data_IF_919873944734
#
_entry.id   IF_919873944734
#
_cell.length_a   1.000
_cell.length_b   1.000
_cell.length_c   1.000
_cell.angle_alpha   90.00
_cell.angle_beta   90.00
_cell.angle_gamma   90.00
#
_symmetry.space_group_name_H-M   'P 1'
#
loop_
_entity.id
_entity.type
_entity.pdbx_description
1 polymer ?
#
# COMPACT_ATOMS: atom_id res chain seq x y z
N UNK A 1 -6.05 -23.27 28.81
CA UNK A 1 -6.48 -22.37 27.44
C UNK A 1 -5.58 -22.29 26.21
N UNK A 2 -6.48 -21.86 25.07
CA UNK A 2 -5.37 -21.58 23.67
C UNK A 2 -5.16 -20.23 23.83
N UNK A 3 -6.51 -19.49 24.23
CA UNK A 3 -6.00 -17.95 24.37
C UNK A 3 -4.86 -17.19 24.79
N UNK A 4 -4.79 -17.76 26.26
CA UNK A 4 -3.21 -17.61 26.99
C UNK A 4 -2.82 -17.46 26.49
N UNK A 5 -2.10 -18.58 26.09
CA UNK A 5 -0.86 -18.91 24.93
C UNK A 5 -0.24 -18.06 23.98
N UNK A 6 -1.40 -18.17 23.01
CA UNK A 6 -1.04 -17.02 22.26
C UNK A 6 -0.81 -16.00 22.24
N UNK A 7 -1.34 -14.76 23.84
CA UNK A 7 -1.23 -13.70 24.08
C UNK A 7 0.64 -13.52 24.63
N UNK A 8 0.48 -14.78 25.66
CA UNK A 8 2.32 -15.22 26.45
C UNK A 8 2.98 -15.11 24.79
N UNK A 9 2.79 -15.66 23.69
CA UNK A 9 4.25 -15.89 22.92
C UNK A 9 4.45 -14.46 22.10
N UNK A 10 2.86 -13.72 22.43
CA UNK A 10 2.77 -12.48 21.44
C UNK A 10 3.90 -11.67 22.58
N UNK A 11 3.52 -11.50 23.84
CA UNK A 11 3.94 -10.66 24.14
C UNK A 11 5.65 -10.97 24.59
N UNK A 12 5.72 -11.88 24.84
CA UNK A 12 7.19 -12.34 24.47
C UNK A 12 7.99 -12.24 22.94
N UNK A 13 7.22 -11.91 21.79
CA UNK A 13 7.46 -11.48 20.61
C UNK A 13 7.77 -9.89 20.73
N UNK A 14 6.91 -9.81 21.31
CA UNK A 14 6.50 -7.76 21.34
C UNK A 14 8.15 -7.29 21.80
N UNK A 15 8.26 -7.94 23.41
CA UNK A 15 9.41 -7.52 24.11
C UNK A 15 10.58 -7.89 23.39
N UNK A 16 10.62 -8.99 23.13
CA UNK A 16 12.32 -9.05 22.29
C UNK A 16 12.43 -8.53 21.18
N UNK A 17 11.51 -7.73 20.07
CA UNK A 17 11.65 -6.72 19.01
C UNK A 17 12.12 -5.63 19.65
N UNK A 18 11.37 -5.37 20.48
CA UNK A 18 11.24 -3.90 21.30
C UNK A 18 12.67 -3.43 22.08
N UNK A 19 13.29 -4.66 22.72
CA UNK A 19 14.54 -4.66 23.18
C UNK A 19 15.60 -4.07 21.67
N UNK A 20 15.47 -5.32 20.64
CA UNK A 20 16.70 -5.13 20.00
C UNK A 20 16.20 -3.87 18.97
N UNK A 21 15.02 -3.62 18.37
CA UNK A 21 14.75 -2.12 17.63
C UNK A 21 14.48 -1.30 18.02
N UNK A 22 13.64 -1.30 19.28
CA UNK A 22 12.49 -0.04 19.74
C UNK A 22 11.32 -0.71 18.75
N UNK A 23 10.38 0.48 19.20
CA UNK A 23 8.93 0.82 18.42
C UNK A 23 9.07 -0.24 17.73
N UNK A 24 7.73 -1.07 16.94
CA UNK A 24 7.90 -1.51 15.69
C UNK A 24 6.31 -1.13 14.88
N UNK A 25 6.15 -1.73 13.74
CA UNK A 25 5.09 -1.15 12.84
C UNK A 25 4.97 -3.29 12.95
N UNK A 26 3.31 -2.88 12.43
CA UNK A 26 2.50 -4.36 12.51
C UNK A 26 1.78 -4.19 11.13
N UNK A 27 1.70 -5.26 10.15
CA UNK A 27 1.21 -5.17 8.97
C UNK A 27 0.43 -6.60 8.75
N UNK A 28 -0.53 -6.78 9.39
CA UNK A 28 -1.74 -7.55 8.61
C UNK A 28 -2.29 -7.75 7.75
N UNK A 29 -2.16 -8.59 6.55
CA UNK A 29 -2.29 -8.57 5.53
C UNK A 29 -3.37 -10.11 5.48
N UNK A 30 -4.97 -9.60 4.85
CA UNK A 30 -5.89 -10.33 4.47
C UNK A 30 -6.72 -10.70 6.00
N UNK A 31 -6.55 -9.83 6.69
CA UNK A 31 -7.03 -9.48 7.96
C UNK A 31 -8.87 -10.35 7.92
N UNK A 32 -9.54 -10.03 7.09
CA UNK A 32 -10.70 -10.78 6.85
C UNK A 32 -10.86 -11.87 6.85
N UNK A 33 -9.99 -12.49 6.09
CA UNK A 33 -10.15 -14.11 5.49
C UNK A 33 -10.21 -15.14 6.54
N UNK A 34 -9.44 -14.99 8.03
CA UNK A 34 -9.43 -15.94 9.16
C UNK A 34 -11.54 -16.14 9.44
N UNK A 35 -11.64 -14.90 9.52
CA UNK A 35 -12.97 -14.25 9.94
C UNK A 35 -13.79 -14.86 9.16
N UNK A 36 -13.52 -14.87 7.66
CA UNK A 36 -14.63 -15.34 6.51
C UNK A 36 -14.80 -16.78 6.34
N UNK A 37 -13.79 -17.80 6.64
CA UNK A 37 -13.24 -18.42 6.81
C UNK A 37 -14.33 -19.55 7.88
N UNK A 38 -14.23 -18.62 8.69
CA UNK A 38 -15.14 -18.84 10.08
C UNK A 38 -16.58 -18.93 10.02
N UNK A 39 -17.13 -18.42 9.47
CA UNK A 39 -18.27 -17.81 8.86
C UNK A 39 -19.39 -19.03 8.20
N UNK A 40 -20.57 -19.24 8.85
CA UNK A 40 -21.23 -20.72 8.80
C UNK A 40 -20.75 -22.48 9.12
N UNK A 41 -19.76 -22.29 10.07
CA UNK A 41 -19.48 -23.65 10.59
C UNK A 41 -19.64 -23.44 11.93
N UNK A 42 -19.77 -24.61 12.87
CA UNK A 42 -20.04 -24.90 14.76
C UNK A 42 -19.42 -24.54 15.24
N UNK A 43 -17.83 -24.68 14.50
CA UNK A 43 -16.69 -24.47 15.88
C UNK A 43 -16.20 -22.78 15.27
N UNK A 44 -17.10 -22.12 14.63
CA UNK A 44 -16.45 -20.70 14.35
C UNK A 44 -16.18 -19.90 15.26
N UNK A 45 -16.74 -20.02 16.36
CA UNK A 45 -17.06 -19.00 17.72
C UNK A 45 -15.46 -18.95 18.28
N UNK A 46 -15.02 -20.37 19.12
CA UNK A 46 -13.65 -20.28 19.46
C UNK A 46 -12.81 -20.08 18.96
N UNK A 47 -12.96 -19.84 17.38
CA UNK A 47 -11.70 -19.94 16.29
C UNK A 47 -11.53 -18.15 16.15
N UNK A 48 -13.30 -17.41 16.05
CA UNK A 48 -13.22 -16.06 15.58
C UNK A 48 -12.53 -14.95 17.22
N UNK A 49 -13.02 -16.08 18.05
CA UNK A 49 -12.70 -15.37 19.46
C UNK A 49 -11.28 -15.12 19.78
N UNK A 50 -11.03 -16.02 19.78
CA UNK A 50 -8.75 -15.94 19.36
C UNK A 50 -8.48 -15.18 18.24
N UNK A 51 -8.76 -15.30 17.32
CA UNK A 51 -8.30 -14.24 16.06
C UNK A 51 -8.72 -12.61 16.62
N UNK A 52 -9.98 -12.41 17.22
CA UNK A 52 -10.37 -11.31 17.67
C UNK A 52 -9.37 -10.65 18.78
N UNK A 53 -9.15 -11.71 19.90
CA UNK A 53 -8.25 -11.82 20.83
C UNK A 53 -6.92 -11.29 20.49
N UNK A 54 -6.45 -12.24 19.54
CA UNK A 54 -4.88 -11.91 19.14
C UNK A 54 -5.14 -10.39 18.56
N UNK A 55 -5.60 -9.93 17.66
CA UNK A 55 -5.76 -8.40 16.80
C UNK A 55 -5.85 -7.81 18.17
N UNK A 56 -6.74 -8.34 19.15
CA UNK A 56 -7.05 -7.37 19.84
C UNK A 56 -5.65 -7.13 21.14
N UNK A 57 -5.03 -8.08 20.96
CA UNK A 57 -3.53 -7.93 21.89
C UNK A 57 -2.61 -7.59 21.40
N UNK A 58 -2.57 -7.89 19.92
CA UNK A 58 -1.66 -6.37 19.05
C UNK A 58 -1.53 -5.24 18.93
N UNK A 59 -2.79 -4.68 19.24
CA UNK A 59 -3.56 -3.19 18.61
C UNK A 59 -3.85 -2.57 19.89
N UNK A 60 -4.50 -3.22 20.90
CA UNK A 60 -5.01 -2.44 22.25
C UNK A 60 -4.19 -2.33 23.19
N UNK A 61 -3.61 -1.35 23.51
CA UNK A 61 -2.85 -0.90 24.83
C UNK A 61 -1.45 -1.29 24.69
N UNK A 62 -1.17 -1.34 23.43
CA UNK A 62 0.01 -2.37 23.16
C UNK A 62 1.18 -1.10 22.61
N UNK A 63 1.92 -0.41 24.07
CA UNK A 63 2.70 0.37 24.11
C UNK A 63 4.33 0.70 23.19
N UNK A 64 4.59 -0.75 23.21
CA UNK A 64 5.98 -0.82 22.11
C UNK A 64 5.11 -0.89 20.56
N UNK A 65 4.33 -0.70 20.18
CA UNK A 65 3.83 -0.68 19.02
C UNK A 65 3.51 0.49 18.14
N UNK A 66 4.73 1.24 17.42
CA UNK A 66 4.89 2.09 16.66
C UNK A 66 3.13 2.86 15.96
N UNK A 67 3.37 2.01 15.00
CA UNK A 67 1.79 1.75 14.35
C UNK A 67 1.43 0.29 13.86
N UNK A 68 0.55 -0.04 13.19
CA UNK A 68 -0.07 -0.83 12.52
C UNK A 68 -1.33 -0.60 11.63
N UNK A 69 -1.44 -1.82 10.58
CA UNK A 69 -2.12 -1.59 9.51
C UNK A 69 -2.81 -2.91 9.82
N UNK A 70 -4.14 -3.14 9.33
CA UNK A 70 -5.15 -4.49 8.83
C UNK A 70 -5.44 -4.07 6.98
N UNK A 71 -5.01 -5.00 6.39
CA UNK A 71 -5.25 -5.13 4.68
C UNK A 71 -5.93 -5.86 4.48
N UNK A 72 -7.16 -5.71 4.23
CA UNK A 72 -8.18 -6.76 3.64
C UNK A 72 -8.98 -6.17 2.40
N UNK A 73 -9.99 -7.36 2.15
CA UNK A 73 -11.43 -6.91 0.94
C UNK A 73 -12.51 -6.48 1.42
N UNK A 74 -12.37 -7.22 3.02
CA UNK A 74 -14.25 -6.73 3.41
C UNK A 74 -13.64 -5.93 4.92
N UNK A 75 -14.43 -5.03 5.06
CA UNK A 75 -14.20 -4.42 6.07
C UNK A 75 -14.96 -5.23 7.34
N UNK A 76 -14.49 -5.80 7.95
CA UNK A 76 -14.85 -6.54 9.20
C UNK A 76 -14.61 -5.42 10.48
N UNK A 77 -15.88 -4.93 11.13
CA UNK A 77 -15.82 -4.43 12.50
C UNK A 77 -15.47 -5.36 13.22
N UNK A 78 -14.22 -5.15 14.02
CA UNK A 78 -13.55 -6.01 15.31
C UNK A 78 -14.68 -5.00 16.21
N UNK A 79 -15.32 -5.20 16.54
CA UNK A 79 -16.71 -4.14 17.34
C UNK A 79 -15.86 -4.14 18.90
N UNK A 80 -15.31 -5.79 19.32
CA UNK A 80 -15.01 -5.76 20.35
C UNK A 80 -13.38 -5.36 20.42
N UNK A 81 -12.75 -4.84 19.76
CA UNK A 81 -11.40 -4.09 19.56
C UNK A 81 -11.31 -2.80 19.74
N UNK A 82 -12.92 -2.30 19.28
CA UNK A 82 -12.77 -0.85 18.76
C UNK A 82 -12.90 0.33 20.46
N UNK A 83 -13.22 -0.47 20.91
CA UNK A 83 -13.49 0.43 22.21
C UNK A 83 -12.44 0.60 23.27
N UNK A 84 -11.11 0.32 22.66
CA UNK A 84 -9.64 0.24 22.99
C UNK A 84 -8.61 0.70 22.38
N UNK A 85 -9.00 0.36 21.11
CA UNK A 85 -7.90 1.52 20.16
C UNK A 85 -8.37 2.45 19.90
N UNK A 86 -7.48 3.89 20.76
CA UNK A 86 -8.36 4.74 20.73
C UNK A 86 -7.54 6.09 19.65
N UNK A 87 -7.17 5.21 18.31
CA UNK A 87 -6.37 5.62 17.25
C UNK A 87 -6.70 4.51 15.52
N UNK A 88 -7.98 4.11 15.79
CA UNK A 88 -8.27 3.48 14.76
C UNK A 88 -8.65 4.61 13.37
N UNK A 89 -8.12 4.61 12.05
CA UNK A 89 -9.03 5.39 11.02
C UNK A 89 -8.63 4.71 9.48
N UNK A 90 -9.88 3.83 9.41
CA UNK A 90 -10.98 3.56 8.38
C UNK A 90 -9.77 4.22 6.86
N UNK A 91 -9.47 3.42 6.21
CA UNK A 91 -8.75 3.53 4.60
C UNK A 91 -9.54 2.85 3.85
N UNK A 92 -10.62 2.94 3.13
CA UNK A 92 -11.27 2.22 2.01
C UNK A 92 -11.22 3.10 0.87
N UNK A 93 -10.80 2.07 -0.29
CA UNK A 93 -10.88 2.37 -1.45
C UNK A 93 -12.07 2.25 -2.26
N UNK A 94 -13.08 2.00 -1.81
CA UNK A 94 -14.40 1.88 -2.12
C UNK A 94 -15.04 3.94 -2.27
N UNK A 95 -15.38 4.48 -3.25
CA UNK A 95 -15.80 5.63 -3.51
C UNK A 95 -17.48 5.43 -2.64
N UNK A 96 -18.00 6.68 -1.93
CA UNK A 96 -18.77 6.85 -1.04
C UNK A 96 -20.54 6.16 -2.10
N UNK A 97 -20.21 5.72 -3.18
CA UNK A 97 -21.54 5.66 -4.12
C UNK A 97 -21.77 4.29 -4.00
N UNK A 98 -21.39 3.16 -3.30
CA UNK A 98 -21.87 1.84 -2.87
C UNK A 98 -22.61 1.38 -1.34
N UNK A 99 -22.38 2.73 -0.65
CA UNK A 99 -22.86 2.50 0.79
C UNK A 99 -23.76 3.18 0.97
N UNK A 100 -24.78 3.57 0.38
CA UNK A 100 -26.53 4.95 0.64
C UNK A 100 -27.30 3.46 1.76
N UNK A 101 -26.56 2.80 2.51
CA UNK A 101 -27.57 2.31 3.47
C UNK A 101 -26.93 1.47 4.54
N UNK A 102 -25.58 2.25 5.16
CA UNK A 102 -25.08 1.62 6.07
C UNK A 102 -24.98 3.50 6.67
N UNK A 103 -25.74 4.06 7.76
CA UNK A 103 -25.47 5.40 8.05
C UNK A 103 -23.97 5.60 8.45
N UNK A 104 -22.85 5.92 7.99
CA UNK A 104 -21.69 6.34 9.07
C UNK A 104 -22.20 6.51 10.79
N UNK A 105 -21.51 5.99 11.70
CA UNK A 105 -21.86 6.48 12.91
C UNK A 105 -20.82 7.97 13.22
N UNK A 106 -21.36 8.80 13.72
CA UNK A 106 -20.83 10.20 13.88
C UNK A 106 -19.55 10.15 14.33
N UNK A 107 -19.14 9.23 14.94
CA UNK A 107 -17.50 9.24 15.66
C UNK A 107 -16.49 9.09 14.22
N UNK A 108 -16.93 8.80 13.43
CA UNK A 108 -15.73 8.36 12.14
C UNK A 108 -15.52 8.87 11.06
N UNK A 109 -15.78 9.74 11.23
CA UNK A 109 -15.32 10.82 9.86
C UNK A 109 -13.80 11.66 9.90
N UNK A 110 -12.52 10.82 9.80
CA UNK A 110 -11.77 11.48 9.65
C UNK A 110 -11.79 11.67 8.20
N UNK A 111 -11.77 12.95 7.66
CA UNK A 111 -11.93 13.43 6.26
C UNK A 111 -11.56 13.00 5.72
N UNK A 112 -10.74 11.37 5.28
CA UNK A 112 -9.68 10.58 4.26
C UNK A 112 -9.84 9.56 3.91
N UNK A 113 -11.91 9.62 3.78
CA UNK A 113 -12.51 9.03 2.79
C UNK A 113 -12.62 8.93 1.69
N UNK A 114 -12.19 8.19 0.53
CA UNK A 114 -12.30 8.66 -0.48
C UNK A 114 -10.65 8.34 -1.15
N UNK A 115 -10.73 8.06 -2.27
CA UNK A 115 -9.36 8.04 -3.28
C UNK A 115 -8.13 8.99 -2.81
N UNK A 116 -8.07 10.71 -2.41
CA UNK A 116 -7.79 11.26 -1.93
C UNK A 116 -6.95 11.02 -1.36
N UNK A 117 -7.75 10.55 -0.19
CA UNK A 117 -7.10 9.69 1.07
C UNK A 117 -5.64 8.90 1.03
N UNK A 118 -6.06 7.75 0.25
CA UNK A 118 -5.04 6.78 -0.32
C UNK A 118 -3.66 7.00 -1.05
N UNK A 119 -4.12 8.08 -2.11
CA UNK A 119 -2.85 8.90 -3.06
C UNK A 119 -2.21 9.63 -2.22
N UNK A 120 -2.22 9.99 -0.94
CA UNK A 120 -1.61 10.64 -0.15
C UNK A 120 -0.90 9.93 1.22
N UNK A 121 -1.47 8.69 1.11
CA UNK A 121 -0.95 7.56 1.94
C UNK A 121 0.11 7.09 1.29
N UNK A 122 -0.43 6.21 0.39
CA UNK A 122 0.70 5.50 -0.56
C UNK A 122 1.13 5.83 -1.88
N UNK A 123 0.78 7.18 -2.06
CA UNK A 123 2.15 7.82 -3.52
C UNK A 123 3.11 8.53 -2.59
N UNK A 124 3.71 9.17 -3.45
CA UNK A 124 4.67 9.92 -3.39
C UNK A 124 3.85 11.62 -4.01
N UNK A 125 3.52 12.36 -3.69
CA UNK A 125 3.81 14.08 -4.02
C UNK A 125 5.11 14.35 -5.01
N UNK A 126 4.78 15.39 -5.92
CA UNK A 126 5.63 16.09 -7.05
C UNK A 126 6.54 16.58 -5.28
N UNK A 127 6.79 17.08 -4.52
CA UNK A 127 7.00 17.77 -3.71
C UNK A 127 8.20 16.95 -2.50
N UNK A 128 7.82 15.74 -2.88
CA UNK A 128 8.35 14.42 -1.58
C UNK A 128 9.05 13.65 -2.84
N UNK A 129 8.67 13.69 -4.38
CA UNK A 129 9.89 13.25 -5.08
C UNK A 129 11.26 13.82 -5.58
N UNK A 130 10.74 15.81 -5.49
CA UNK A 130 12.04 16.60 -5.81
C UNK A 130 12.65 16.39 -4.72
N UNK A 131 11.85 16.49 -3.48
CA UNK A 131 13.02 16.20 -2.00
C UNK A 131 13.62 15.10 -2.23
N UNK A 132 12.94 13.82 -2.03
CA UNK A 132 14.08 12.74 -2.40
C UNK A 132 15.17 12.71 -3.17
N UNK A 133 14.56 13.23 -4.29
CA UNK A 133 15.91 13.05 -5.19
C UNK A 133 17.16 14.39 -4.91
N UNK A 134 16.76 15.25 -4.52
CA UNK A 134 17.53 16.47 -3.51
C UNK A 134 18.41 15.75 -2.75
N UNK A 135 17.85 15.20 -1.97
CA UNK A 135 18.46 13.72 -1.04
C UNK A 135 19.17 13.03 -1.33
N UNK A 136 19.53 12.66 -2.65
CA UNK A 136 19.99 11.60 -2.86
C UNK A 136 20.70 12.05 -3.98
N UNK A 137 20.95 13.49 -4.20
CA UNK A 137 21.62 14.07 -4.99
C UNK A 137 23.22 13.88 -5.30
N UNK A 138 23.88 14.35 -3.45
CA UNK A 138 25.01 14.26 -3.38
C UNK A 138 25.81 12.59 -3.65
N UNK A 139 25.22 11.70 -3.87
CA UNK A 139 25.78 10.48 -4.27
C UNK A 139 25.43 10.44 -5.64
N UNK A 140 24.54 10.45 -6.81
CA UNK A 140 24.09 10.68 -8.08
C UNK A 140 24.91 11.31 -8.78
N UNK A 141 25.01 12.94 -8.45
CA UNK A 141 26.08 13.70 -8.81
C UNK A 141 27.50 13.48 -9.32
N UNK A 142 28.46 12.74 -8.29
CA UNK A 142 29.63 12.29 -8.66
C UNK A 142 30.00 11.25 -9.40
N UNK A 143 28.63 10.36 -9.94
CA UNK A 143 28.89 9.24 -10.73
C UNK A 143 28.53 9.59 -12.18
N UNK A 144 27.80 10.61 -12.40
CA UNK A 144 27.27 10.88 -13.84
C UNK A 144 27.02 11.89 -14.39
N UNK A 145 26.90 12.92 -13.33
CA UNK A 145 27.17 14.64 -13.94
C UNK A 145 25.85 15.29 -14.73
N UNK A 146 24.58 14.87 -14.43
CA UNK A 146 23.80 15.24 -14.71
C UNK A 146 23.17 16.61 -14.01
N UNK A 147 21.88 17.31 -15.00
CA UNK A 147 21.57 18.52 -14.10
C UNK A 147 20.20 17.88 -13.44
N UNK A 148 19.74 18.32 -12.29
CA UNK A 148 18.98 17.63 -11.34
C UNK A 148 17.53 17.51 -12.00
N UNK A 149 17.19 19.00 -12.49
CA UNK A 149 16.16 19.16 -13.35
C UNK A 149 16.19 17.88 -13.98
N UNK A 150 16.88 17.25 -15.01
CA UNK A 150 16.61 16.32 -16.39
C UNK A 150 16.41 14.95 -15.19
N UNK A 151 16.98 15.07 -14.60
CA UNK A 151 16.55 13.72 -13.39
C UNK A 151 15.25 13.39 -13.15
N UNK A 152 14.34 14.88 -12.40
CA UNK A 152 13.07 15.05 -11.79
C UNK A 152 12.17 14.77 -13.41
N UNK A 153 12.58 15.50 -14.73
CA UNK A 153 11.67 15.30 -15.68
C UNK A 153 11.95 14.05 -16.10
N UNK A 154 12.79 13.32 -16.33
CA UNK A 154 12.75 11.93 -16.65
C UNK A 154 11.41 11.09 -15.67
N UNK A 155 11.67 11.10 -14.37
CA UNK A 155 11.25 10.38 -13.66
C UNK A 155 9.67 10.94 -13.67
N UNK A 156 9.72 12.32 -13.74
CA UNK A 156 8.34 12.33 -13.88
C UNK A 156 7.38 12.00 -14.92
N UNK A 157 8.25 11.99 -16.40
CA UNK A 157 7.74 11.51 -17.82
C UNK A 157 7.43 9.87 -17.42
N UNK A 158 8.23 9.34 -16.80
CA UNK A 158 7.92 7.67 -16.78
C UNK A 158 7.07 7.27 -15.50
N UNK A 159 7.27 8.15 -14.36
CA UNK A 159 6.16 7.60 -13.16
C UNK A 159 5.11 8.88 -12.79
N UNK A 160 5.42 10.02 -13.28
CA UNK A 160 4.41 10.77 -12.24
C UNK A 160 3.01 10.76 -13.05
N UNK A 161 2.80 9.96 -13.50
CA UNK A 161 1.15 9.71 -14.25
C UNK A 161 0.95 8.09 -13.24
N UNK A 162 0.98 7.86 -12.11
CA UNK A 162 0.55 7.06 -11.08
C UNK A 162 -1.20 7.99 -10.78
N UNK A 163 -1.86 7.10 -11.23
CA UNK A 163 -3.35 7.61 -10.78
C UNK A 163 -4.53 6.42 -10.50
N UNK A 164 -4.65 6.58 -9.38
CA UNK A 164 -5.87 5.57 -8.59
C UNK A 164 -7.40 6.22 -9.84
N UNK A 165 -7.57 7.39 -10.60
CA UNK A 165 -8.60 7.87 -10.86
C UNK A 165 -8.80 8.85 -10.71
N UNK A 166 -8.18 9.78 -9.99
CA UNK A 166 -8.84 11.37 -9.23
C UNK A 166 -7.56 12.36 -9.52
N UNK A 167 -7.69 13.57 -9.19
CA UNK A 167 -7.39 14.91 -9.90
C UNK A 167 -5.88 15.05 -9.83
N UNK A 168 -5.11 14.71 -9.01
CA UNK A 168 -3.75 15.23 -8.94
C UNK A 168 -2.81 14.12 -8.83
N UNK A 169 -1.45 14.11 -9.89
CA UNK A 169 -0.62 13.08 -10.47
C UNK A 169 0.38 12.94 -9.50
N UNK A 170 0.29 11.84 -9.22
CA UNK A 170 1.37 11.01 -8.03
C UNK A 170 2.05 10.76 -8.59
N UNK A 171 3.16 9.56 -7.64
CA UNK A 171 4.39 8.88 -8.27
C UNK A 171 3.73 7.57 -7.25
N UNK A 172 3.81 6.38 -8.20
CA UNK A 172 4.51 5.01 -7.49
C UNK A 172 5.78 5.40 -6.28
N UNK A 173 5.72 4.72 -5.02
CA UNK A 173 6.83 4.69 -4.47
C UNK A 173 8.01 3.71 -4.65
N UNK A 174 7.33 2.45 -5.38
CA UNK A 174 8.50 1.84 -5.56
C UNK A 174 9.38 2.35 -6.94
N UNK A 175 8.39 2.66 -8.46
CA UNK A 175 8.91 3.04 -9.34
C UNK A 175 9.92 3.96 -9.42
N UNK A 176 9.48 4.84 -7.94
CA UNK A 176 10.14 6.22 -7.64
C UNK A 176 11.77 6.07 -7.01
N UNK A 177 11.76 5.05 -5.92
CA UNK A 177 12.79 4.25 -5.24
C UNK A 177 13.88 3.99 -6.09
N UNK A 178 13.09 2.65 -6.77
CA UNK A 178 13.52 1.41 -7.98
C UNK A 178 14.45 2.41 -8.89
N UNK A 179 14.28 3.79 -9.70
CA UNK A 179 14.24 4.82 -10.37
C UNK A 179 15.74 5.22 -9.57
N UNK A 180 15.54 5.81 -8.43
CA UNK A 180 16.71 6.50 -7.93
C UNK A 180 17.97 5.78 -7.34
N UNK A 181 17.35 4.05 -7.14
CA UNK A 181 18.64 2.63 -6.98
C UNK A 181 19.15 3.02 -8.85
N UNK A 182 18.45 2.53 -9.78
CA UNK A 182 19.05 2.43 -10.39
C UNK A 182 20.30 3.37 -11.34
N UNK A 183 19.15 4.77 -10.74
CA UNK A 183 20.11 6.40 -11.09
C UNK A 183 21.20 6.21 -10.77
N UNK A 184 21.95 5.43 -9.10
CA UNK A 184 22.67 5.78 -8.99
C UNK A 184 24.14 4.49 -9.42
N UNK A 185 23.63 3.46 -9.63
CA UNK A 185 24.15 2.65 -10.11
C UNK A 185 24.50 2.01 -11.75
N UNK A 186 23.72 2.55 -12.94
CA UNK A 186 23.82 2.42 -13.89
C UNK A 186 23.43 3.44 -14.79
N UNK A 187 23.38 4.68 -14.32
CA UNK A 187 22.79 6.06 -15.05
C UNK A 187 21.39 5.94 -15.44
N UNK A 188 21.75 7.38 -16.06
CA UNK A 188 20.00 7.60 -16.50
C UNK A 188 19.45 7.11 -17.42
N UNK A 189 20.32 6.49 -18.73
CA UNK A 189 19.89 5.71 -19.37
C UNK A 189 19.50 4.31 -19.30
N UNK A 190 19.96 3.66 -18.30
CA UNK A 190 19.09 2.33 -17.68
C UNK A 190 18.23 2.19 -16.83
N UNK A 191 18.25 3.85 -16.16
CA UNK A 191 17.55 3.52 -14.67
C UNK A 191 16.08 3.45 -14.96
N UNK A 192 15.35 4.19 -15.89
CA UNK A 192 14.07 4.32 -15.90
C UNK A 192 13.72 2.96 -16.96
N UNK A 193 13.09 1.84 -15.79
CA UNK A 193 12.95 0.74 -16.16
C UNK A 193 10.84 0.52 -15.26
N UNK A 194 10.13 -0.80 -16.37
CA UNK A 194 8.87 -1.21 -15.42
C UNK A 194 8.97 -1.83 -13.95
N UNK A 195 9.39 -0.79 -12.66
CA UNK A 195 9.60 -1.69 -11.39
C UNK A 195 8.71 -2.35 -11.17
N UNK A 196 7.32 -2.12 -11.84
CA UNK A 196 6.26 -2.51 -10.58
C UNK A 196 5.99 -4.58 -11.60
N UNK A 197 6.36 -4.71 -12.61
CA UNK A 197 6.36 -5.98 -13.50
C UNK A 197 7.22 -6.96 -12.51
N UNK A 198 7.86 -6.72 -11.87
CA UNK A 198 9.04 -7.65 -10.94
C UNK A 198 8.17 -8.03 -9.54
N UNK A 199 7.61 -6.96 -9.69
CA UNK A 199 6.49 -7.48 -7.93
C UNK A 199 5.09 -7.84 -8.19
N UNK A 200 4.63 -7.86 -9.70
CA UNK A 200 2.97 -8.38 -9.84
C UNK A 200 3.60 -9.35 -9.63
N UNK A 201 2.39 -10.42 -8.77
CA UNK A 201 2.08 -12.01 -9.20
C UNK A 201 1.69 -11.78 -10.58
N UNK A 202 1.96 -12.36 -11.57
CA UNK A 202 1.80 -12.06 -13.07
C UNK A 202 0.21 -13.02 -13.32
N UNK A 203 0.24 -13.83 -12.10
CA UNK A 203 -0.88 -14.40 -11.60
C UNK A 203 -2.39 -13.31 -11.65
N UNK A 204 -2.02 -12.22 -11.03
CA UNK A 204 -3.36 -11.27 -10.76
C UNK A 204 -3.55 -10.24 -12.05
N UNK A 205 -2.24 -9.76 -12.94
CA UNK A 205 -2.22 -9.69 -14.07
C UNK A 205 -3.50 -10.35 -15.04
N UNK A 206 -3.04 -11.67 -15.44
CA UNK A 206 -3.66 -12.30 -15.86
C UNK A 206 -4.97 -12.93 -15.46
N UNK A 207 -5.29 -12.76 -14.03
CA UNK A 207 -7.40 -13.11 -13.74
C UNK A 207 -7.75 -11.51 -14.15
N UNK A 208 -7.16 -10.64 -13.95
CA UNK A 208 -7.58 -9.27 -14.29
C UNK A 208 -7.49 -9.00 -16.13
N UNK A 209 -6.63 -9.88 -16.55
CA UNK A 209 -7.18 -9.64 -17.84
C UNK A 209 -7.87 -10.76 -18.49
N UNK A 210 -8.19 -11.83 -17.53
CA UNK A 210 -9.43 -12.76 -18.08
C UNK A 210 -10.55 -12.10 -17.94
N UNK A 211 -10.97 -11.55 -16.47
CA UNK A 211 -11.75 -11.20 -16.32
C UNK A 211 -12.56 -9.92 -17.09
N UNK A 212 -11.11 -9.08 -17.49
CA UNK A 212 -11.77 -8.38 -18.41
C UNK A 212 -11.35 -8.42 -19.91
N UNK A 213 -10.98 -9.34 -20.09
CA UNK A 213 -11.04 -9.71 -21.45
C UNK A 213 -10.90 -8.87 -22.78
N UNK A 214 -12.50 -8.13 -22.67
CA UNK A 214 -12.75 -7.39 -23.76
C UNK A 214 -12.13 -6.18 -23.45
N UNK A 215 -11.62 -5.11 -22.51
CA UNK A 215 -11.09 -3.84 -22.36
C UNK A 215 -9.44 -4.73 -22.50
N UNK A 216 -9.03 -5.36 -22.06
CA UNK A 216 -7.77 -5.53 -22.25
C UNK A 216 -7.49 -5.71 -23.57
N UNK A 217 -8.57 -6.76 -24.64
CA UNK A 217 -8.09 -6.72 -25.83
C UNK A 217 -8.39 -5.34 -26.91
N UNK A 218 -8.87 -4.20 -26.39
CA UNK A 218 -9.64 -2.68 -26.79
C UNK A 218 -8.10 -2.18 -26.45
N UNK A 219 -7.46 -2.37 -25.29
CA UNK A 219 -6.42 -2.05 -24.82
C UNK A 219 -5.08 -2.26 -25.42
N UNK A 220 -5.12 -3.46 -25.85
CA UNK A 220 -3.99 -4.38 -25.90
C UNK A 220 -3.00 -3.78 -27.28
N UNK A 221 -3.73 -3.45 -28.39
CA UNK A 221 -2.85 -3.09 -29.22
C UNK A 221 -2.83 -1.53 -29.21
N UNK A 222 -2.77 -0.35 -28.25
CA UNK A 222 -2.51 0.68 -27.51
C UNK A 222 -1.58 0.27 -26.90
N UNK A 223 -1.86 -0.32 -26.06
CA UNK A 223 -0.70 -1.11 -24.96
C UNK A 223 1.09 -1.57 -25.83
N UNK A 224 0.64 -2.27 -26.71
CA UNK A 224 1.73 -2.57 -27.69
C UNK A 224 2.16 -1.50 -28.60
N UNK A 225 1.61 -0.58 -29.06
CA UNK A 225 1.85 0.49 -29.80
C UNK A 225 3.36 1.40 -29.01
N UNK A 226 2.17 1.66 -27.61
CA UNK A 226 3.03 1.88 -26.87
C UNK A 226 4.34 2.02 -26.07
N UNK A 227 4.32 0.04 -26.25
CA UNK A 227 5.94 -0.09 -25.76
C UNK A 227 6.53 -0.38 -27.02
N UNK A 228 6.18 -0.11 -27.94
CA UNK A 228 7.10 -0.85 -29.62
C UNK A 228 6.96 0.70 -29.61
N UNK A 229 7.06 1.76 -29.38
CA UNK A 229 7.03 3.11 -29.73
C UNK A 229 8.19 4.12 -28.61
N UNK A 230 9.11 2.67 -27.88
CA UNK A 230 9.69 3.28 -26.98
C UNK A 230 10.91 5.46 -27.76
N UNK A 231 9.81 5.82 -27.05
CA UNK A 231 10.42 7.43 -27.29
C UNK A 231 10.15 7.64 -29.07
N UNK A 232 9.46 8.97 -28.44
CA UNK A 232 9.10 10.13 -29.74
C UNK A 232 8.30 9.97 -30.47
N UNK A 233 7.13 10.53 -30.20
CA UNK A 233 6.29 11.49 -31.22
C UNK A 233 4.78 11.56 -31.35
N UNK A 234 4.18 12.56 -30.55
CA UNK A 234 3.08 13.49 -31.33
C UNK A 234 2.82 14.35 -30.35
N UNK A 235 2.86 15.38 -30.49
CA UNK A 235 1.66 16.97 -31.34
C UNK A 235 0.67 16.68 -30.25
#
# INVERSE_FOLDING_TARGET
DHGHLADLLFDGLSLFVTTQHGKYIVLVDNYDQPLKAALGNDWCKDAQDTYVGLIGRIFKGNENLKRGFLVGVHEFWLSSIGSGVNNIRNITLATRGYHHNIAPSEDHVDSMSGVDGFSKLFAFSRAEVVELVHRAWETIDRAHRYSEDLVIDTLTTWYGRYDFGFAEKCYNPVSVLGFLRSLMGEGLEHAPRLHWLDYSNTYSMLELARTYRSAVLLLAPQLIRDHDSGGTRCR
#
